data_IF_050218329222
#
_entry.id   IF_050218329222
#
_cell.length_a   1.000
_cell.length_b   1.000
_cell.length_c   1.000
_cell.angle_alpha   90.00
_cell.angle_beta   90.00
_cell.angle_gamma   90.00
#
_symmetry.space_group_name_H-M   'P 1'
#
loop_
_entity.id
_entity.type
_entity.pdbx_description
1 polymer ?
#
# COMPACT_ATOMS: atom_id res chain seq x y z
N UNK A 1 16.13 12.40 -14.79
CA UNK A 1 14.94 12.17 -14.67
C UNK A 1 14.23 10.95 -15.63
N UNK A 2 13.80 9.56 -15.14
CA UNK A 2 12.97 8.90 -16.29
C UNK A 2 11.77 8.70 -15.65
N UNK A 3 10.83 8.34 -16.51
CA UNK A 3 9.36 7.66 -15.82
C UNK A 3 9.05 6.34 -16.72
N UNK A 4 9.47 5.52 -15.94
CA UNK A 4 9.49 3.86 -16.66
C UNK A 4 8.06 3.08 -16.50
N UNK A 5 7.91 2.22 -17.21
CA UNK A 5 6.91 1.18 -17.17
C UNK A 5 6.60 0.16 -17.18
N UNK A 6 6.28 -0.64 -16.34
CA UNK A 6 6.67 -1.95 -16.28
C UNK A 6 6.37 -2.67 -17.72
N UNK A 7 5.16 -2.34 -17.82
CA UNK A 7 4.15 -2.53 -19.48
C UNK A 7 5.54 -2.63 -20.93
N UNK A 8 5.75 -1.47 -20.39
CA UNK A 8 7.39 -1.42 -21.94
C UNK A 8 8.50 -2.37 -21.63
N UNK A 9 8.15 -2.76 -22.76
CA UNK A 9 9.74 -3.77 -22.59
C UNK A 9 10.72 -3.07 -22.98
N UNK A 10 10.99 -1.61 -23.35
CA UNK A 10 12.50 -0.71 -23.13
C UNK A 10 12.79 -0.58 -21.62
N UNK A 11 11.83 -0.72 -20.41
CA UNK A 11 11.92 -0.60 -19.41
C UNK A 11 12.27 -1.42 -18.55
N UNK A 12 12.12 -2.55 -19.09
CA UNK A 12 12.51 -3.79 -18.03
C UNK A 12 13.53 -3.82 -17.88
N UNK A 13 14.50 -3.74 -18.26
CA UNK A 13 15.99 -4.20 -18.19
C UNK A 13 16.47 -3.08 -16.52
N UNK A 14 15.99 -2.09 -16.47
CA UNK A 14 15.94 -1.58 -15.40
C UNK A 14 14.82 -1.66 -14.26
N UNK A 15 14.00 -1.93 -14.88
CA UNK A 15 13.09 -2.38 -13.29
C UNK A 15 13.36 -3.97 -12.63
N UNK A 16 14.16 -4.64 -13.99
CA UNK A 16 13.99 -5.79 -13.16
C UNK A 16 14.70 -6.04 -12.09
N UNK A 17 15.59 -4.88 -11.41
CA UNK A 17 16.75 -5.37 -10.09
C UNK A 17 15.15 -4.62 -9.08
N UNK A 18 14.00 -4.23 -9.42
CA UNK A 18 13.43 -4.56 -8.44
C UNK A 18 12.74 -6.37 -8.51
N UNK A 19 12.47 -6.77 -7.56
CA UNK A 19 12.04 -7.47 -6.81
C UNK A 19 11.39 -7.75 -5.73
N UNK A 20 10.31 -9.10 -5.32
CA UNK A 20 9.58 -9.08 -3.95
C UNK A 20 10.41 -8.44 -2.37
N UNK A 21 11.62 -7.82 -2.54
CA UNK A 21 12.35 -7.42 -1.52
C UNK A 21 11.87 -5.94 -1.86
N UNK A 22 11.51 -5.10 -2.76
CA UNK A 22 10.76 -4.24 -2.65
C UNK A 22 9.19 -3.92 -2.17
N UNK A 23 9.02 -2.60 -1.99
CA UNK A 23 7.77 -2.39 -1.63
C UNK A 23 6.79 -2.41 -2.73
N UNK A 24 5.82 -3.36 -2.40
CA UNK A 24 4.71 -4.00 -3.22
C UNK A 24 4.62 -2.78 -4.53
N UNK A 25 4.11 -1.40 -4.33
CA UNK A 25 3.66 -0.70 -5.40
C UNK A 25 5.08 -0.70 -6.41
N UNK A 26 5.92 -0.72 -5.97
CA UNK A 26 6.90 -1.17 -7.58
C UNK A 26 6.60 -2.85 -8.19
N UNK A 27 6.03 -3.57 -7.74
CA UNK A 27 6.06 -4.75 -8.32
C UNK A 27 5.31 -4.48 -9.57
N UNK A 28 5.28 -5.42 -10.90
CA UNK A 28 5.06 -5.59 -12.19
C UNK A 28 3.43 -6.03 -11.79
N UNK A 29 3.15 -6.87 -11.05
CA UNK A 29 1.57 -7.18 -10.95
C UNK A 29 0.92 -5.75 -10.51
N UNK A 30 0.88 -4.64 -9.61
CA UNK A 30 0.78 -3.64 -9.23
C UNK A 30 0.73 -2.60 -10.39
N UNK A 31 1.77 -2.42 -11.39
CA UNK A 31 1.70 -1.47 -12.24
C UNK A 31 0.44 -2.38 -13.03
N UNK A 32 0.30 -3.35 -13.24
CA UNK A 32 -1.00 -4.39 -14.19
C UNK A 32 -2.15 -3.94 -13.58
N UNK A 33 -2.63 -4.26 -12.62
CA UNK A 33 -3.66 -3.93 -12.00
C UNK A 33 -4.18 -2.62 -11.50
N UNK A 34 -3.57 -1.33 -12.02
CA UNK A 34 -4.09 -0.37 -12.05
C UNK A 34 -4.27 -0.25 -13.27
N UNK A 35 -3.41 -1.02 -14.50
CA UNK A 35 -3.57 -0.36 -16.22
C UNK A 35 -4.94 -0.87 -16.76
N UNK A 36 -4.97 -2.37 -15.92
CA UNK A 36 -6.09 -2.94 -16.55
C UNK A 36 -7.45 -2.84 -15.63
N UNK A 37 -7.34 -3.16 -14.39
CA UNK A 37 -8.39 -3.15 -13.61
C UNK A 37 -9.26 -1.33 -13.34
N UNK A 38 -8.26 -0.75 -12.79
CA UNK A 38 -8.32 0.87 -12.66
C UNK A 38 -8.36 1.71 -13.46
N UNK A 39 -8.11 1.38 -14.68
CA UNK A 39 -7.92 2.29 -16.07
C UNK A 39 -6.91 3.26 -15.63
N UNK A 40 -5.84 3.33 -15.05
CA UNK A 40 -5.18 3.96 -14.60
C UNK A 40 -3.15 3.68 -15.01
N UNK A 41 -2.77 4.22 -14.81
CA UNK A 41 -1.39 4.30 -15.15
C UNK A 41 0.01 4.97 -14.24
N UNK A 42 0.53 3.63 -13.59
CA UNK A 42 1.48 3.21 -12.85
C UNK A 42 3.10 3.71 -13.20
N UNK A 43 4.03 4.63 -12.85
CA UNK A 43 5.21 4.51 -13.48
C UNK A 43 6.24 5.10 -12.24
N UNK A 44 7.49 4.61 -12.88
CA UNK A 44 8.25 4.55 -11.79
C UNK A 44 9.00 5.25 -11.98
N UNK A 45 9.49 6.48 -11.11
CA UNK A 45 10.43 7.88 -11.47
C UNK A 45 11.76 7.35 -11.24
N UNK A 46 12.54 7.34 -11.84
CA UNK A 46 14.28 6.60 -12.19
C UNK A 46 15.13 8.09 -11.79
N UNK A 47 15.63 8.42 -10.97
CA UNK A 47 16.95 9.18 -11.29
C UNK A 47 18.10 8.49 -11.33
N UNK A 48 18.87 8.86 -12.14
CA UNK A 48 20.22 8.37 -12.57
C UNK A 48 21.15 8.72 -11.97
N UNK A 49 20.82 9.80 -11.76
CA UNK A 49 22.17 10.65 -10.29
C UNK A 49 21.93 10.01 -9.24
N UNK A 50 20.76 9.93 -8.59
CA UNK A 50 21.03 8.96 -7.43
C UNK A 50 20.74 7.59 -7.33
N UNK A 51 20.21 7.36 -8.66
CA UNK A 51 20.59 5.50 -8.99
C UNK A 51 19.01 4.94 -7.60
N UNK A 52 17.84 5.82 -8.10
CA UNK A 52 16.72 5.74 -6.48
C UNK A 52 15.41 6.01 -7.71
N UNK A 53 14.57 5.09 -7.19
CA UNK A 53 13.25 4.95 -7.99
C UNK A 53 12.16 4.88 -7.01
N UNK A 54 11.13 5.61 -7.47
CA UNK A 54 9.68 5.98 -6.76
C UNK A 54 8.59 5.65 -7.69
N UNK A 55 7.45 5.17 -7.20
CA UNK A 55 6.34 4.50 -7.73
C UNK A 55 5.22 5.84 -8.04
N UNK A 56 4.92 6.13 -9.16
CA UNK A 56 3.66 7.70 -9.80
C UNK A 56 2.48 6.70 -10.09
N UNK A 57 1.59 7.32 -9.64
CA UNK A 57 0.28 7.14 -10.29
C UNK A 57 -0.05 8.07 -11.29
N UNK A 58 -0.87 8.60 -11.63
CA UNK A 58 -1.12 9.32 -12.57
C UNK A 58 -2.63 9.48 -13.08
N UNK A 59 -3.05 10.48 -12.45
CA UNK A 59 -4.92 10.09 -13.09
C UNK A 59 -5.14 11.96 -13.42
N UNK A 60 -6.44 11.96 -14.04
CA UNK A 60 -6.88 12.99 -14.19
C UNK A 60 -7.96 13.13 -13.32
N UNK A 61 -8.61 14.47 -12.36
CA UNK A 61 -9.38 14.88 -11.95
C UNK A 61 -10.19 15.95 -12.84
N UNK A 62 -11.66 16.05 -12.76
CA UNK A 62 -12.20 17.08 -13.35
C UNK A 62 -11.28 18.60 -14.30
N UNK A 63 -10.77 18.67 -13.52
CA UNK A 63 -9.56 20.16 -13.50
C UNK A 63 -8.36 20.26 -13.43
N UNK A 64 -7.69 19.03 -12.66
CA UNK A 64 -6.28 18.52 -13.09
C UNK A 64 -6.03 17.46 -13.50
N UNK A 65 -4.90 17.48 -13.92
CA UNK A 65 -3.82 16.30 -14.16
C UNK A 65 -3.28 15.58 -12.91
N UNK A 66 -2.91 14.72 -11.76
CA UNK A 66 -2.17 14.88 -10.95
C UNK A 66 -1.04 13.81 -11.20
N UNK A 67 0.01 13.86 -10.04
CA UNK A 67 0.51 12.72 -10.13
C UNK A 67 0.75 12.35 -8.61
N UNK A 68 0.47 11.04 -8.39
CA UNK A 68 0.72 10.64 -6.85
C UNK A 68 1.46 9.94 -6.53
N UNK A 69 2.04 10.32 -5.34
CA UNK A 69 3.20 9.67 -5.14
C UNK A 69 2.69 8.26 -4.19
N UNK A 70 3.39 6.81 -4.75
CA UNK A 70 2.82 5.91 -4.01
C UNK A 70 3.38 5.15 -2.79
N UNK A 71 5.01 5.47 -2.83
CA UNK A 71 6.02 5.29 -1.71
C UNK A 71 6.90 6.18 -1.84
N UNK A 72 7.76 6.45 -0.79
CA UNK A 72 8.90 7.70 -1.01
C UNK A 72 9.87 6.78 -1.79
N UNK A 73 11.16 7.31 -2.33
CA UNK A 73 12.19 7.13 -3.20
C UNK A 73 12.95 6.13 -2.50
N UNK A 74 13.52 5.19 -3.22
CA UNK A 74 14.19 3.86 -2.46
C UNK A 74 15.45 3.70 -3.64
N UNK A 75 16.13 3.27 -2.98
CA UNK A 75 17.18 2.91 -3.55
C UNK A 75 18.64 1.22 -2.59
N UNK A 76 18.46 0.58 -3.52
CA UNK A 76 18.28 -0.58 -2.86
C UNK A 76 17.77 -1.45 -2.13
N UNK A 77 16.20 -1.09 -2.27
CA UNK A 77 14.92 -1.42 -1.46
C UNK A 77 15.14 -0.67 0.17
N UNK A 78 16.36 0.09 0.14
CA UNK A 78 16.23 1.50 1.12
C UNK A 78 15.36 3.27 0.97
N UNK A 79 14.84 3.29 1.54
CA UNK A 79 14.36 4.79 1.57
C UNK A 79 15.88 5.58 1.73
N UNK A 80 16.09 7.12 0.76
CA UNK A 80 16.98 7.44 0.84
C UNK A 80 16.59 8.02 1.91
N UNK A 81 17.76 9.40 2.41
CA UNK A 81 18.03 10.07 3.69
C UNK A 81 17.30 11.46 3.39
N UNK A 82 16.79 12.11 4.56
CA UNK A 82 16.09 13.32 3.90
C UNK A 82 16.48 14.31 2.89
N UNK A 83 17.95 14.38 2.95
CA UNK A 83 18.77 15.26 1.69
C UNK A 83 18.56 14.76 0.48
N UNK A 84 18.32 13.35 -0.04
CA UNK A 84 18.67 12.43 -1.32
C UNK A 84 17.24 12.79 -1.35
N UNK A 85 16.27 12.46 -0.75
CA UNK A 85 15.08 12.54 -0.95
C UNK A 85 14.56 13.98 -1.50
N UNK A 86 14.68 15.44 -0.91
CA UNK A 86 15.22 16.55 -1.54
C UNK A 86 15.27 16.71 -2.82
N UNK A 87 16.87 16.08 -3.00
CA UNK A 87 16.91 15.93 -4.26
C UNK A 87 16.58 15.57 -5.39
N UNK A 88 15.88 14.20 -5.15
CA UNK A 88 15.17 13.46 -6.28
C UNK A 88 14.15 13.90 -6.20
N UNK A 89 12.98 14.75 -5.47
CA UNK A 89 12.01 15.64 -5.43
C UNK A 89 12.01 16.92 -6.55
N UNK A 90 13.28 17.33 -6.24
CA UNK A 90 13.65 18.55 -7.00
C UNK A 90 13.61 18.28 -7.80
N UNK A 91 14.78 17.26 -8.64
CA UNK A 91 14.98 16.59 -9.99
C UNK A 91 13.40 16.30 -10.58
N UNK A 92 12.39 15.40 -9.77
CA UNK A 92 11.26 14.68 -10.52
C UNK A 92 10.44 15.77 -10.32
N UNK A 93 10.46 17.08 -9.76
CA UNK A 93 9.46 18.23 -10.07
C UNK A 93 9.92 19.37 -11.23
N UNK A 94 11.09 19.31 -11.65
CA UNK A 94 11.63 20.35 -12.52
C UNK A 94 11.15 19.32 -13.84
N UNK A 95 11.62 17.63 -14.19
CA UNK A 95 11.14 16.73 -14.73
C UNK A 95 9.39 17.33 -15.60
N UNK A 96 8.88 17.05 -14.12
CA UNK A 96 7.27 16.90 -14.83
C UNK A 96 7.15 18.77 -15.28
N UNK A 97 7.78 19.75 -14.40
CA UNK A 97 6.92 20.61 -15.36
C UNK A 97 7.77 20.72 -16.40
N UNK A 98 8.72 20.44 -16.98
CA UNK A 98 9.44 20.83 -18.08
C UNK A 98 8.89 19.75 -19.12
N UNK A 99 7.68 18.56 -18.74
CA UNK A 99 7.02 17.81 -19.65
C UNK A 99 5.48 17.92 -19.58
N UNK A 100 5.24 18.83 -18.60
CA UNK A 100 3.77 19.19 -18.76
C UNK A 100 2.95 18.04 -18.23
N UNK A 101 3.70 17.11 -17.50
CA UNK A 101 2.97 16.01 -17.18
C UNK A 101 1.83 15.77 -15.91
N UNK A 102 2.17 17.13 -15.33
CA UNK A 102 0.90 16.91 -14.11
C UNK A 102 1.20 18.08 -13.72
N UNK A 103 -0.07 18.82 -13.42
CA UNK A 103 -0.53 20.21 -12.55
C UNK A 103 -0.20 20.08 -11.48
N UNK A 104 -0.12 19.18 -10.31
CA UNK A 104 0.13 18.88 -8.53
C UNK A 104 1.20 17.65 -8.98
N UNK A 105 1.48 17.51 -8.03
CA UNK A 105 1.99 16.33 -7.49
C UNK A 105 1.68 16.20 -6.45
N UNK A 106 0.88 14.97 -5.56
CA UNK A 106 0.41 14.97 -4.25
C UNK A 106 1.06 13.56 -3.67
N UNK A 107 1.05 13.98 -2.20
CA UNK A 107 1.29 12.44 -1.65
C UNK A 107 -0.27 12.10 -0.73
N UNK A 108 -0.49 11.20 -0.93
CA UNK A 108 -1.70 11.01 0.17
C UNK A 108 -1.67 10.01 0.89
N UNK A 109 -2.02 10.03 2.35
CA UNK A 109 -2.06 8.85 2.82
C UNK A 109 -2.32 7.37 2.27
N UNK A 110 -2.01 6.46 3.12
CA UNK A 110 -1.21 6.23 3.88
C UNK A 110 0.36 5.76 3.57
N UNK A 111 0.53 5.62 2.10
CA UNK A 111 1.83 4.64 1.51
C UNK A 111 3.02 5.10 1.84
N UNK A 112 3.13 5.96 2.35
CA UNK A 112 4.73 6.30 2.64
C UNK A 112 4.49 7.80 3.19
N UNK A 113 6.11 7.68 4.23
CA UNK A 113 6.33 8.86 4.95
C UNK A 113 7.35 9.47 4.49
N UNK A 114 7.14 10.68 3.69
CA UNK A 114 8.20 11.47 3.23
C UNK A 114 8.90 12.14 4.51
N UNK A 115 10.28 12.26 4.40
CA UNK A 115 11.40 12.68 5.64
C UNK A 115 11.78 14.09 5.31
N UNK A 116 11.27 14.26 3.66
CA UNK A 116 11.48 15.60 3.47
C UNK A 116 10.15 16.28 2.63
N UNK A 117 10.47 18.09 3.03
CA UNK A 117 9.21 18.78 2.15
C UNK A 117 10.44 19.26 1.14
N UNK A 118 9.83 19.21 -0.43
CA UNK A 118 10.39 20.55 -1.31
C UNK A 118 10.06 22.14 -0.72
N UNK A 119 10.41 22.79 -1.35
CA UNK A 119 10.49 24.21 -1.05
C UNK A 119 9.13 24.53 -1.85
N UNK A 120 8.38 25.44 -1.68
CA UNK A 120 7.00 25.83 -1.96
C UNK A 120 5.92 25.03 -1.97
N UNK A 121 6.38 23.72 -1.31
CA UNK A 121 5.38 22.96 -1.31
C UNK A 121 4.18 23.31 0.20
N UNK A 122 2.60 22.51 -0.15
CA UNK A 122 2.14 22.72 1.28
C UNK A 122 2.08 21.47 1.32
N UNK A 123 2.05 21.53 3.15
CA UNK A 123 2.10 19.72 3.73
C UNK A 123 1.55 20.20 4.91
N UNK A 124 1.20 18.68 5.33
CA UNK A 124 0.51 18.78 6.62
C UNK A 124 1.04 17.59 7.22
N UNK A 125 1.80 18.26 9.16
CA UNK A 125 2.48 16.79 10.09
C UNK A 125 1.38 15.60 9.69
N UNK A 126 2.30 14.33 9.34
CA UNK A 126 1.24 12.89 9.78
C UNK A 126 1.98 12.13 10.47
N UNK A 127 1.38 11.03 10.07
CA UNK A 127 2.25 9.75 10.82
C UNK A 127 1.60 8.29 10.66
N UNK A 128 2.08 7.54 10.77
CA UNK A 128 1.41 6.21 10.54
C UNK A 128 1.79 4.86 11.95
N UNK A 129 1.51 4.45 12.05
CA UNK A 129 1.93 3.02 13.10
C UNK A 129 2.44 2.06 11.86
N UNK A 130 3.83 1.64 12.87
CA UNK A 130 4.88 0.68 11.72
C UNK A 130 5.11 -0.39 12.96
N UNK A 131 5.07 -1.15 12.61
CA UNK A 131 5.46 -2.70 13.71
C UNK A 131 6.69 -3.10 12.65
N UNK A 132 7.67 -2.61 13.62
CA UNK A 132 9.18 -3.42 13.17
C UNK A 132 8.87 -5.54 13.14
N UNK A 133 8.56 -5.78 12.19
CA UNK A 133 8.47 -7.29 11.93
C UNK A 133 9.65 -7.89 12.01
N UNK A 134 10.96 -7.15 11.31
CA UNK A 134 12.50 -8.05 11.08
C UNK A 134 13.31 -8.48 12.89
N UNK A 135 13.33 -7.64 13.38
CA UNK A 135 13.79 -7.31 14.79
C UNK A 135 12.77 -8.27 16.20
N UNK A 136 12.08 -7.77 15.87
CA UNK A 136 10.87 -8.33 17.03
C UNK A 136 10.25 -9.91 16.63
N UNK A 137 9.78 -10.49 18.02
CA UNK A 137 9.18 -11.59 17.86
C UNK A 137 7.42 -10.74 18.12
N UNK A 138 6.87 -12.24 17.82
CA UNK A 138 5.25 -11.98 17.71
C UNK A 138 4.97 -11.98 19.76
N UNK A 139 5.62 -12.45 20.23
CA UNK A 139 5.47 -12.24 21.75
C UNK A 139 5.78 -10.76 22.45
N UNK A 140 6.73 -10.11 21.93
CA UNK A 140 7.42 -9.01 21.47
C UNK A 140 6.45 -7.96 21.08
N UNK A 141 5.82 -8.10 20.15
CA UNK A 141 4.99 -7.33 19.59
C UNK A 141 3.81 -7.44 19.94
N UNK A 142 3.13 -8.55 20.60
CA UNK A 142 1.91 -8.58 21.78
C UNK A 142 2.13 -8.01 22.99
N UNK A 143 3.18 -7.93 23.73
CA UNK A 143 3.38 -7.49 24.97
C UNK A 143 3.40 -5.52 25.06
N UNK A 144 4.17 -5.24 23.46
CA UNK A 144 3.30 -3.79 23.12
C UNK A 144 1.97 -3.04 23.09
N UNK A 145 0.81 -4.21 23.28
CA UNK A 145 -0.85 -4.01 22.94
C UNK A 145 -0.55 -3.57 24.53
N UNK A 146 -1.91 -2.45 24.37
CA UNK A 146 -2.34 -2.52 25.71
C UNK A 146 -3.11 -2.82 26.07
N UNK A 147 -2.83 -3.30 27.84
CA UNK A 147 -3.10 -4.25 28.66
C UNK A 147 -5.16 -4.75 27.95
N UNK A 148 -5.63 -4.07 27.79
CA UNK A 148 -7.17 -4.02 27.23
C UNK A 148 -7.23 -4.70 25.76
N UNK A 149 -6.33 -5.11 25.17
CA UNK A 149 -6.09 -5.50 23.82
C UNK A 149 -5.60 -7.12 24.05
N UNK A 150 -4.95 -7.05 24.77
CA UNK A 150 -4.19 -8.33 25.27
C UNK A 150 -5.11 -9.01 25.99
N UNK A 151 -6.11 -8.53 26.72
CA UNK A 151 -7.29 -8.94 28.08
C UNK A 151 -8.25 -9.90 26.72
N UNK A 152 -8.75 -9.23 25.88
CA UNK A 152 -9.35 -8.88 25.15
C UNK A 152 -9.26 -10.15 23.62
N UNK A 153 -7.99 -10.34 23.61
CA UNK A 153 -7.67 -11.25 22.62
C UNK A 153 -7.38 -12.86 23.24
N UNK A 154 -6.71 -12.66 24.65
CA UNK A 154 -6.99 -13.86 25.27
C UNK A 154 -8.52 -14.47 25.77
N UNK A 155 -9.24 -13.59 25.92
CA UNK A 155 -10.50 -14.21 26.23
C UNK A 155 -11.18 -14.54 25.04
N UNK A 156 -10.93 -14.41 24.02
CA UNK A 156 -11.34 -14.53 22.96
C UNK A 156 -11.00 -15.86 22.34
N UNK A 157 -9.69 -16.17 22.01
CA UNK A 157 -8.75 -17.14 21.86
C UNK A 157 -9.50 -18.52 23.02
N UNK A 158 -9.63 -17.75 24.36
CA UNK A 158 -10.32 -19.26 25.46
C UNK A 158 -11.56 -19.46 25.14
N UNK A 159 -12.34 -18.76 24.08
CA UNK A 159 -13.38 -18.78 23.71
C UNK A 159 -13.98 -19.18 22.75
N UNK A 160 -12.77 -20.01 21.70
CA UNK A 160 -13.06 -20.45 20.63
C UNK A 160 -12.89 -19.83 19.78
N UNK A 161 -12.51 -18.73 19.74
CA UNK A 161 -12.49 -18.26 18.36
C UNK A 161 -11.00 -17.90 17.76
N UNK A 162 -11.40 -18.13 16.33
CA UNK A 162 -10.57 -19.25 15.20
C UNK A 162 -10.10 -18.48 13.84
N UNK A 163 -9.13 -17.88 13.56
CA UNK A 163 -8.43 -17.07 12.74
C UNK A 163 -8.32 -17.98 11.52
N UNK A 164 -8.71 -17.71 10.46
CA UNK A 164 -8.06 -17.92 9.17
C UNK A 164 -7.70 -17.25 8.05
N UNK A 165 -6.69 -17.61 7.30
CA UNK A 165 -6.25 -16.61 6.48
C UNK A 165 -6.06 -17.11 5.03
N UNK A 166 -5.76 -16.64 3.82
CA UNK A 166 -5.76 -16.93 2.40
C UNK A 166 -6.91 -16.78 2.05
N UNK A 167 -7.02 -17.06 0.52
CA UNK A 167 -8.01 -16.45 -0.74
C UNK A 167 -9.45 -17.00 -0.29
N UNK A 168 -9.62 -18.22 0.47
CA UNK A 168 -10.94 -19.16 0.76
C UNK A 168 -11.63 -18.15 1.65
N UNK A 169 -11.21 -17.28 2.61
CA UNK A 169 -11.69 -16.74 2.95
C UNK A 169 -12.36 -15.31 3.36
N UNK A 170 -11.97 -14.95 1.82
CA UNK A 170 -12.12 -13.40 0.87
C UNK A 170 -13.60 -13.37 0.96
N UNK A 171 -14.67 -13.92 1.12
CA UNK A 171 -15.76 -13.70 0.95
C UNK A 171 -16.45 -13.64 2.05
N UNK A 172 -15.58 -14.06 3.33
CA UNK A 172 -16.43 -13.56 4.72
C UNK A 172 -15.59 -12.34 4.91
N UNK A 173 -14.61 -12.12 4.65
CA UNK A 173 -13.94 -10.80 4.75
C UNK A 173 -14.81 -9.83 4.51
N UNK A 174 -15.13 -9.83 3.26
CA UNK A 174 -16.36 -8.86 2.30
C UNK A 174 -17.65 -9.05 2.83
N UNK A 175 -17.82 -9.96 3.37
CA UNK A 175 -19.12 -9.99 3.86
C UNK A 175 -18.96 -8.58 5.52
N UNK A 176 -17.74 -9.06 6.24
CA UNK A 176 -17.10 -7.65 7.48
C UNK A 176 -17.30 -6.83 6.96
N UNK A 177 -16.92 -6.14 5.77
CA UNK A 177 -16.09 -5.11 5.11
C UNK A 177 -17.43 -4.47 4.79
N UNK A 178 -17.98 -4.95 4.02
CA UNK A 178 -19.49 -4.54 3.53
C UNK A 178 -20.42 -4.06 4.92
N UNK A 179 -20.54 -4.61 5.68
CA UNK A 179 -21.05 -4.47 6.89
C UNK A 179 -20.53 -3.41 7.86
N UNK A 180 -19.54 -3.29 8.03
CA UNK A 180 -19.03 -2.07 8.73
C UNK A 180 -18.69 -0.33 7.39
N UNK A 181 -18.92 -1.19 6.44
CA UNK A 181 -19.47 0.43 5.48
C UNK A 181 -20.48 0.93 5.70
N UNK A 182 -21.66 0.26 5.42
CA UNK A 182 -22.64 0.40 5.57
C UNK A 182 -23.15 1.11 6.89
N UNK A 183 -22.84 0.54 8.29
CA UNK A 183 -23.02 1.15 9.46
C UNK A 183 -21.94 2.58 9.50
N UNK A 184 -21.04 2.93 8.99
CA UNK A 184 -20.20 4.26 8.83
C UNK A 184 -20.93 5.02 7.52
N UNK A 185 -21.88 4.62 6.89
CA UNK A 185 -22.91 5.64 5.69
C UNK A 185 -21.53 5.33 4.51
N UNK A 186 -20.68 4.55 4.18
CA UNK A 186 -19.77 4.82 2.95
C UNK A 186 -20.04 4.39 1.99
N UNK A 187 -19.60 4.44 1.00
CA UNK A 187 -19.44 3.50 -0.15
C UNK A 187 -18.47 2.25 0.28
N UNK A 188 -18.87 1.18 -0.18
CA UNK A 188 -18.15 0.16 -0.57
C UNK A 188 -17.77 -0.58 -1.75
N UNK A 189 -16.30 -0.90 -1.84
CA UNK A 189 -16.09 -1.77 -2.68
C UNK A 189 -16.42 -2.91 -3.38
N UNK A 190 -16.44 -3.22 -5.02
CA UNK A 190 -16.76 -4.41 -4.89
C UNK A 190 -16.06 -5.66 -4.49
N UNK A 191 -16.77 -6.62 -4.52
CA UNK A 191 -15.71 -8.08 -4.33
C UNK A 191 -14.60 -8.18 -5.37
N UNK A 192 -15.23 -7.95 -6.53
CA UNK A 192 -13.92 -7.92 -7.73
C UNK A 192 -12.89 -7.13 -7.60
N UNK A 193 -13.11 -6.02 -6.65
CA UNK A 193 -12.03 -4.93 -6.21
C UNK A 193 -11.11 -5.98 -6.01
N UNK A 194 -11.31 -6.39 -4.66
CA UNK A 194 -10.77 -7.26 -3.72
C UNK A 194 -9.89 -8.50 -4.29
N UNK A 195 -10.79 -9.64 -5.21
CA UNK A 195 -10.30 -10.75 -5.95
C UNK A 195 -9.16 -10.06 -7.48
N UNK A 196 -9.46 -8.89 -7.66
CA UNK A 196 -8.10 -8.37 -8.49
C UNK A 196 -6.83 -8.42 -8.33
N UNK A 197 -6.74 -7.95 -7.24
CA UNK A 197 -5.42 -7.96 -6.31
C UNK A 197 -4.64 -9.39 -6.45
N UNK A 198 -5.98 -10.25 -5.82
CA UNK A 198 -5.20 -11.99 -5.89
C UNK A 198 -4.86 -12.04 -7.54
N UNK A 199 -5.56 -11.80 -8.51
CA UNK A 199 -5.68 -12.18 -9.38
C UNK A 199 -3.89 -12.30 -10.60
N UNK A 200 -3.54 -10.14 -10.15
CA UNK A 200 -2.93 -9.49 -10.37
C UNK A 200 -1.46 -9.55 -9.43
N UNK A 201 -1.48 -9.55 -8.09
CA UNK A 201 -0.39 -9.81 -7.69
C UNK A 201 0.04 -11.46 -6.31
N UNK A 202 -0.60 -11.93 -6.31
CA UNK A 202 -0.88 -13.24 -6.28
C UNK A 202 -0.82 -13.56 -4.97
N UNK A 203 -0.77 -14.83 -4.70
CA UNK A 203 -1.56 -15.10 -2.88
C UNK A 203 -0.19 -14.62 -2.52
N UNK A 204 1.31 -14.85 -2.76
CA UNK A 204 2.30 -14.29 -2.06
C UNK A 204 2.48 -13.08 -1.94
N UNK A 205 1.47 -12.34 -2.38
CA UNK A 205 1.53 -10.70 -1.93
C UNK A 205 0.32 -9.73 -1.62
N UNK A 206 -1.04 -10.98 -1.37
CA UNK A 206 -2.30 -10.72 -0.97
C UNK A 206 -2.66 -11.68 0.23
N UNK A 207 -2.86 -10.98 1.10
CA UNK A 207 -4.15 -11.97 2.59
C UNK A 207 -4.87 -11.59 2.88
N UNK A 208 -6.05 -12.14 2.89
CA UNK A 208 -7.39 -11.78 3.51
C UNK A 208 -7.45 -13.35 4.91
N UNK A 209 -7.39 -11.91 6.06
CA UNK A 209 -7.92 -12.82 7.69
C UNK A 209 -8.95 -12.55 7.79
N UNK A 210 -9.39 -13.68 8.25
CA UNK A 210 -10.98 -13.61 9.18
C UNK A 210 -11.02 -14.11 10.37
N UNK A 211 -11.49 -13.75 11.59
CA UNK A 211 -11.63 -14.17 12.54
C UNK A 211 -13.61 -15.03 13.40
N UNK A 212 -13.05 -15.92 13.19
CA UNK A 212 -14.55 -16.66 13.40
C UNK A 212 -15.07 -16.67 14.89
N UNK A 213 -16.02 -16.20 15.41
CA UNK A 213 -16.73 -17.24 16.66
C UNK A 213 -17.44 -18.15 16.30
N UNK A 214 -17.48 -19.45 16.48
CA UNK A 214 -18.50 -20.94 16.20
C UNK A 214 -18.79 -20.57 14.52
N UNK A 215 -17.80 -20.54 13.83
CA UNK A 215 -18.10 -20.50 12.34
C UNK A 215 -18.47 -19.15 11.53
N UNK A 216 -18.93 -18.03 12.80
CA UNK A 216 -19.62 -16.93 11.90
C UNK A 216 -18.49 -16.28 12.27
N UNK A 217 -18.10 -15.74 10.38
CA UNK A 217 -17.13 -14.71 10.32
C UNK A 217 -17.65 -12.79 11.15
N UNK A 218 -16.86 -12.45 12.43
CA UNK A 218 -17.16 -11.66 13.41
C UNK A 218 -16.62 -10.27 12.94
N UNK A 219 -14.98 -10.90 12.27
CA UNK A 219 -14.54 -9.68 11.65
C UNK A 219 -13.25 -9.84 10.44
N UNK A 220 -12.50 -9.13 10.44
CA UNK A 220 -11.64 -9.44 9.41
C UNK A 220 -11.02 -8.63 8.87
N UNK A 221 -9.47 -8.16 7.92
CA UNK A 221 -8.70 -7.74 7.55
C UNK A 221 -8.29 -8.32 5.77
N UNK A 222 -8.00 -7.02 4.82
CA UNK A 222 -7.46 -7.25 3.77
C UNK A 222 -6.18 -6.54 3.39
N UNK A 223 -5.02 -7.34 3.26
CA UNK A 223 -3.38 -6.73 3.28
C UNK A 223 -2.85 -6.74 2.05
N UNK A 224 -1.98 -6.19 1.89
CA UNK A 224 -1.13 -6.03 0.90
C UNK A 224 0.42 -6.10 1.24
N UNK A 225 1.37 -7.02 0.80
CA UNK A 225 2.28 -7.36 1.46
C UNK A 225 3.76 -7.64 0.19
N UNK A 226 4.83 -7.41 0.70
CA UNK A 226 6.08 -8.38 -0.11
C UNK A 226 6.85 -8.32 0.89
N UNK A 227 8.19 -8.67 0.77
CA UNK A 227 9.54 -9.02 1.49
C UNK A 227 9.56 -7.50 2.34
N UNK A 228 9.46 -6.51 1.75
CA UNK A 228 9.52 -5.65 2.22
C UNK A 228 8.63 -4.87 3.58
N UNK A 229 7.42 -4.77 3.08
CA UNK A 229 6.41 -4.97 4.12
C UNK A 229 5.37 -5.30 3.96
N UNK A 230 4.14 -4.97 4.85
CA UNK A 230 2.54 -5.17 4.66
C UNK A 230 1.93 -4.31 4.89
N UNK A 231 0.93 -3.65 4.12
CA UNK A 231 -0.54 -2.72 4.82
C UNK A 231 -1.59 -3.36 4.48
N UNK A 232 -2.19 -2.95 5.95
CA UNK A 232 -3.49 -3.60 6.15
C UNK A 232 -4.30 -2.32 5.47
N UNK A 233 -5.07 -2.45 4.04
CA UNK A 233 -6.12 -1.76 2.91
C UNK A 233 -7.09 -1.53 3.44
N UNK A 234 -7.47 -2.56 4.05
CA UNK A 234 -9.10 -2.60 4.24
C UNK A 234 -9.53 -3.77 5.65
N UNK A 235 -10.46 -3.33 6.40
CA UNK A 235 -10.58 -4.26 7.72
C UNK A 235 -12.47 -4.05 7.68
N UNK A 236 -12.81 -4.79 8.33
CA UNK A 236 -14.43 -4.89 8.85
C UNK A 236 -14.82 -5.60 9.72
N UNK A 237 -15.84 -5.23 10.15
CA UNK A 237 -16.62 -6.46 11.28
C UNK A 237 -18.59 -5.95 11.33
N UNK A 238 -18.53 -7.54 11.68
CA UNK A 238 -19.95 -7.74 11.80
C UNK A 238 -20.55 -6.95 12.94
N UNK A 239 -21.38 -5.83 13.02
CA UNK A 239 -22.36 -5.61 13.93
C UNK A 239 -23.10 -6.77 14.53
N UNK A 240 -23.58 -6.51 15.85
CA UNK A 240 -24.89 -6.68 16.33
C UNK A 240 -26.04 -6.19 16.32
#
# INVERSE_FOLDING_TARGET
MLLLNHLQKKDQSLLSAMNNDAPFQFLPGFTQLYHEYMEENIFIAYSEKLMAFMPLRFFSSRFFKLAQILHAPIKNNIELNPQEQLDFFNELISYLNQNNSCERLVQPHPYGILASVPANSRFCEFGTYIIDLQTQTKEEIFQKFHPKYQKAIHHSEKNGAVVKFGQDVLNDFYLCYTDTMKRISMPSEELQFFKSYYNYLGSDNVTAGVVYDNDNPIGGIFMIHSNYAALCTHAGSRGE
#
